data_IF_406898180592
#
_entry.id   IF_406898180592
#
_cell.length_a   1.000
_cell.length_b   1.000
_cell.length_c   1.000
_cell.angle_alpha   90.00
_cell.angle_beta   90.00
_cell.angle_gamma   90.00
#
_symmetry.space_group_name_H-M   'P 1'
#
loop_
_entity.id
_entity.type
_entity.pdbx_description
1 polymer ?
#
# COMPACT_ATOMS: atom_id res chain seq x y z
N UNK A 1 12.04 11.08 26.08
CA UNK A 1 10.87 11.07 25.76
C UNK A 1 9.82 11.03 27.17
N UNK A 2 8.53 11.86 27.24
CA UNK A 2 7.65 11.60 28.01
C UNK A 2 6.84 10.43 27.97
N UNK A 3 5.78 9.98 28.39
CA UNK A 3 5.57 9.32 28.52
C UNK A 3 3.90 9.60 28.13
N UNK A 4 3.32 10.55 27.62
CA UNK A 4 2.60 11.36 26.40
C UNK A 4 3.47 11.54 25.23
N UNK A 5 4.82 11.78 25.09
CA UNK A 5 5.19 11.79 23.74
C UNK A 5 5.35 10.57 23.20
N UNK A 6 5.82 9.24 24.10
CA UNK A 6 5.33 7.97 23.36
C UNK A 6 3.99 7.41 23.19
N UNK A 7 2.92 7.74 23.99
CA UNK A 7 1.77 7.31 23.82
C UNK A 7 1.40 8.16 22.72
N UNK A 8 1.68 9.52 22.17
CA UNK A 8 1.23 10.12 20.73
C UNK A 8 2.36 9.55 19.24
N UNK A 9 3.47 8.53 19.91
CA UNK A 9 4.10 8.28 18.87
C UNK A 9 3.36 7.04 18.13
N UNK A 10 3.13 6.16 19.58
CA UNK A 10 2.44 4.87 19.06
C UNK A 10 0.91 5.45 18.93
N UNK A 11 0.32 5.87 18.78
CA UNK A 11 -1.12 6.99 18.18
C UNK A 11 -0.73 7.05 16.62
N UNK A 12 0.35 7.49 16.32
CA UNK A 12 0.78 7.55 15.18
C UNK A 12 1.26 6.15 14.01
N UNK A 13 1.58 5.51 14.89
CA UNK A 13 2.18 4.50 14.66
C UNK A 13 0.55 3.67 14.12
N UNK A 14 -0.07 3.14 14.88
CA UNK A 14 -1.83 2.82 14.85
C UNK A 14 -2.47 3.29 13.49
N UNK A 15 -2.55 4.75 13.47
CA UNK A 15 -3.07 5.53 12.43
C UNK A 15 -2.53 5.19 11.45
N UNK A 16 -1.05 5.17 11.11
CA UNK A 16 -0.81 4.97 10.03
C UNK A 16 -0.54 3.87 9.54
N UNK A 17 -0.78 2.53 10.30
CA UNK A 17 -1.04 1.23 10.07
C UNK A 17 -2.45 1.21 9.32
N UNK A 18 -3.57 1.23 10.34
CA UNK A 18 -5.21 1.43 10.57
C UNK A 18 -5.34 2.18 8.75
N UNK A 19 -4.78 3.21 8.36
CA UNK A 19 -4.85 3.84 6.91
C UNK A 19 -4.50 2.84 5.55
N UNK A 20 -2.91 2.37 5.70
CA UNK A 20 -3.00 1.28 5.00
C UNK A 20 -4.24 -0.09 5.08
N UNK A 21 -4.40 -0.49 6.03
CA UNK A 21 -5.37 -1.89 6.03
C UNK A 21 -6.94 -1.33 5.62
N UNK A 22 -7.16 0.28 5.91
CA UNK A 22 -8.88 0.73 5.28
C UNK A 22 -8.59 0.93 3.57
N UNK A 23 -6.91 1.23 3.18
CA UNK A 23 -7.10 2.00 1.73
C UNK A 23 -7.93 0.95 1.12
N UNK A 24 -8.35 1.23 -0.27
CA UNK A 24 -9.00 0.27 -1.08
C UNK A 24 -7.86 -0.34 -1.93
N UNK A 25 -7.77 -1.35 -2.66
CA UNK A 25 -6.83 -2.02 -3.23
C UNK A 25 -6.92 -1.35 -4.34
N UNK A 26 -5.49 -0.99 -4.68
CA UNK A 26 -4.90 -0.68 -5.82
C UNK A 26 -5.00 1.35 -5.48
N UNK A 27 -5.35 1.80 -4.77
CA UNK A 27 -5.20 3.18 -3.81
C UNK A 27 -3.92 2.65 -3.17
N UNK A 28 -2.80 3.02 -2.99
CA UNK A 28 -1.55 3.38 -2.63
C UNK A 28 -1.68 4.76 -2.09
N UNK A 29 -2.55 4.94 -0.74
CA UNK A 29 -2.53 6.11 0.00
C UNK A 29 -0.95 6.44 -0.45
N UNK A 30 -1.00 8.19 -1.11
CA UNK A 30 0.17 8.73 -0.20
C UNK A 30 0.26 9.26 0.71
N UNK A 31 0.13 8.71 1.59
CA UNK A 31 0.57 8.75 2.93
C UNK A 31 2.08 9.46 3.05
N UNK A 32 1.99 10.50 3.42
CA UNK A 32 3.30 11.11 3.77
C UNK A 32 3.81 10.52 5.24
N UNK A 33 4.17 9.13 4.91
CA UNK A 33 4.30 9.15 6.33
C UNK A 33 6.55 9.05 6.54
N UNK A 34 6.20 9.95 8.18
CA UNK A 34 6.97 10.07 8.41
C UNK A 34 8.66 9.46 8.76
N UNK A 35 9.22 9.60 8.47
CA UNK A 35 10.60 9.22 7.93
C UNK A 35 10.95 8.34 10.03
N UNK A 36 10.77 6.92 9.54
CA UNK A 36 11.32 6.09 11.40
C UNK A 36 12.13 6.48 12.31
N UNK A 37 11.94 6.82 13.10
CA UNK A 37 13.22 7.82 14.11
C UNK A 37 13.19 6.82 14.80
N UNK A 38 13.77 5.85 15.61
CA UNK A 38 13.57 5.16 17.05
C UNK A 38 14.01 6.29 18.37
N UNK A 39 13.45 6.35 19.30
CA UNK A 39 13.25 6.74 20.39
C UNK A 39 14.51 6.46 20.99
N UNK A 40 15.17 7.23 21.73
CA UNK A 40 17.11 7.25 22.29
C UNK A 40 16.28 6.87 23.88
N UNK A 41 15.31 7.01 24.45
CA UNK A 41 14.64 6.78 25.72
C UNK A 41 13.80 5.03 25.91
N UNK A 42 13.75 4.29 26.68
CA UNK A 42 13.22 2.97 26.92
C UNK A 42 11.44 3.58 26.90
N UNK A 43 11.13 2.37 26.46
CA UNK A 43 9.59 2.06 26.19
C UNK A 43 9.06 2.30 27.14
N UNK A 44 7.86 2.95 28.16
CA UNK A 44 7.70 2.94 29.38
C UNK A 44 6.98 1.27 29.89
N UNK A 45 7.27 0.82 30.98
CA UNK A 45 6.60 -0.67 30.86
C UNK A 45 4.99 -0.81 30.77
N UNK A 46 4.23 0.31 30.96
CA UNK A 46 2.74 0.14 30.91
C UNK A 46 2.41 0.05 29.51
N UNK A 47 3.03 0.60 28.28
CA UNK A 47 3.22 0.75 27.27
C UNK A 47 3.58 -0.24 26.18
N UNK A 48 4.25 -1.55 27.07
CA UNK A 48 4.38 -2.65 26.54
C UNK A 48 3.59 -3.41 25.43
N UNK A 49 2.40 -3.41 26.01
CA UNK A 49 1.56 -4.64 25.21
C UNK A 49 0.53 -3.39 24.18
N UNK A 50 0.54 -2.39 24.36
CA UNK A 50 0.40 -1.26 23.31
C UNK A 50 1.07 -1.55 22.22
N UNK A 51 2.51 -1.69 22.33
CA UNK A 51 3.68 -1.67 21.34
C UNK A 51 3.67 -3.00 20.43
N UNK A 52 3.20 -4.10 21.50
CA UNK A 52 3.08 -5.37 20.60
C UNK A 52 2.06 -5.53 19.85
N UNK A 53 0.54 -4.93 20.18
CA UNK A 53 -0.51 -4.81 19.13
C UNK A 53 0.00 -3.88 17.78
N UNK A 54 1.05 -3.03 18.49
CA UNK A 54 0.98 -2.00 17.10
C UNK A 54 1.76 -2.87 15.89
N UNK A 55 2.84 -3.51 16.51
CA UNK A 55 3.89 -4.26 15.72
C UNK A 55 3.27 -5.07 15.00
N UNK A 56 2.10 -5.57 15.63
CA UNK A 56 0.96 -6.79 14.91
C UNK A 56 0.19 -6.28 13.72
N UNK A 57 0.14 -4.72 14.08
CA UNK A 57 -1.15 -4.24 13.38
C UNK A 57 -0.31 -3.73 12.00
N UNK A 58 1.02 -3.36 12.36
CA UNK A 58 2.06 -2.79 11.04
C UNK A 58 2.08 -3.91 10.44
N UNK A 59 2.34 -5.39 11.06
CA UNK A 59 2.70 -6.54 10.30
C UNK A 59 1.46 -6.83 9.37
N UNK A 60 0.66 -6.73 9.46
CA UNK A 60 -0.48 -7.24 9.06
C UNK A 60 -0.75 -5.99 7.63
N UNK A 61 -0.74 -4.66 8.32
CA UNK A 61 -0.64 -3.84 7.23
C UNK A 61 0.56 -4.19 5.53
N UNK A 62 1.47 -4.82 6.47
CA UNK A 62 2.27 -4.59 5.33
C UNK A 62 2.23 -6.06 4.07
N UNK A 63 1.34 -7.14 5.16
CA UNK A 63 1.04 -8.18 4.04
C UNK A 63 -0.20 -8.01 3.35
N UNK A 64 -0.86 -7.19 3.96
CA UNK A 64 -1.99 -6.03 2.85
C UNK A 64 -1.37 -5.50 1.58
N UNK A 65 -0.39 -4.87 1.68
CA UNK A 65 0.77 -3.96 0.50
C UNK A 65 1.09 -5.25 -0.13
N UNK A 66 1.80 -6.17 0.58
CA UNK A 66 2.38 -6.82 -0.32
C UNK A 66 1.19 -8.01 -1.21
N UNK A 67 -0.05 -7.79 -0.71
CA UNK A 67 -0.89 -8.65 -1.78
C UNK A 67 -1.12 -7.76 -2.82
N UNK A 68 -1.41 -6.60 -2.06
CA UNK A 68 -1.98 -5.51 -3.58
C UNK A 68 -0.49 -5.10 -4.69
N UNK A 69 0.60 -5.27 -4.02
CA UNK A 69 1.74 -4.78 -5.26
C UNK A 69 1.77 -6.69 -6.27
N UNK A 70 1.30 -7.88 -5.63
CA UNK A 70 1.35 -9.31 -6.05
C UNK A 70 0.09 -8.85 -7.14
N UNK A 71 -0.79 -8.62 -6.38
CA UNK A 71 -2.25 -8.13 -7.46
C UNK A 71 -2.04 -6.99 -9.01
N UNK A 72 -1.50 -6.15 -8.60
CA UNK A 72 -0.87 -5.66 -9.38
C UNK A 72 -0.11 -6.22 -10.66
N UNK A 73 0.84 -6.31 -10.35
CA UNK A 73 2.24 -7.29 -11.04
C UNK A 73 1.30 -8.67 -12.10
N UNK A 74 0.56 -9.40 -11.56
CA UNK A 74 -0.47 -9.97 -12.19
C UNK A 74 -1.26 -9.54 -13.59
N UNK A 75 -1.97 -8.48 -13.12
CA UNK A 75 -2.49 -7.05 -13.76
C UNK A 75 -1.68 -7.02 -14.98
N UNK A 76 -0.53 -6.48 -14.72
CA UNK A 76 0.30 -5.74 -15.66
C UNK A 76 0.99 -6.74 -16.79
N UNK A 77 1.16 -8.09 -16.09
CA UNK A 77 1.51 -9.01 -16.69
C UNK A 77 0.52 -9.92 -17.63
N UNK A 78 -0.84 -9.60 -17.57
CA UNK A 78 -2.08 -9.43 -18.40
C UNK A 78 -2.30 -8.73 -19.26
N UNK A 79 -2.04 -7.40 -19.12
CA UNK A 79 -2.09 -6.12 -20.04
C UNK A 79 -0.86 -6.39 -20.99
N UNK A 80 0.49 -6.82 -20.58
CA UNK A 80 1.38 -6.67 -21.35
C UNK A 80 1.07 -7.82 -22.67
N UNK A 81 0.89 -8.56 -22.46
CA UNK A 81 0.19 -10.25 -23.70
C UNK A 81 -0.78 -9.41 -24.34
N UNK A 82 -0.81 -8.38 -24.06
CA UNK A 82 -2.06 -7.88 -25.40
C UNK A 82 -1.37 -7.64 -26.20
N UNK A 83 -1.40 -8.35 -27.29
CA UNK A 83 -0.85 -8.01 -28.75
C UNK A 83 -0.86 -6.33 -29.14
N UNK A 84 -0.01 -5.53 -29.04
CA UNK A 84 -0.01 -4.06 -29.52
C UNK A 84 -0.81 -4.35 -30.64
N UNK A 85 -1.75 -4.02 -31.21
CA UNK A 85 -2.49 -4.03 -32.58
C UNK A 85 -1.63 -3.24 -33.28
N UNK A 86 -0.32 -3.82 -34.32
CA UNK A 86 0.15 -3.27 -35.11
C UNK A 86 -0.90 -2.49 -36.30
N UNK A 87 -0.73 -1.22 -36.50
CA UNK A 87 -1.33 -0.75 -37.28
C UNK A 87 -2.73 -1.29 -37.98
N UNK A 88 -3.69 -0.96 -37.94
CA UNK A 88 -4.58 -1.43 -39.28
C UNK A 88 -3.93 -1.08 -40.76
N UNK A 89 -3.32 -2.06 -41.67
CA UNK A 89 -2.72 -1.41 -42.17
C UNK A 89 -4.16 -1.70 -43.35
N UNK A 90 -4.73 -0.01 -43.53
CA UNK A 90 -5.44 0.45 -44.37
C UNK A 90 -6.76 -0.36 -43.99
N UNK A 91 -8.14 0.58 -43.97
CA UNK A 91 -9.29 -0.30 -44.31
C UNK A 91 -9.32 0.15 -45.97
N UNK A 92 -9.78 -1.43 -45.99
CA UNK A 92 -10.07 -1.96 -47.14
C UNK A 92 -11.50 -1.68 -47.18
N UNK A 93 -12.04 -0.71 -48.16
CA UNK A 93 -13.29 -0.11 -48.26
C UNK A 93 -13.99 -1.41 -49.61
N UNK A 94 -14.74 -2.58 -49.14
CA UNK A 94 -15.15 -3.20 -49.94
C UNK A 94 -16.27 -2.26 -50.50
N UNK A 95 -15.91 -2.00 -51.82
CA UNK A 95 -16.71 -2.06 -52.39
C UNK A 95 -18.10 -2.83 -53.01
N UNK A 96 -19.00 -2.10 -52.96
CA UNK A 96 -20.39 -3.17 -53.16
C UNK A 96 -21.37 -2.51 -54.46
N UNK A 97 -20.92 -2.12 -55.19
CA UNK A 97 -21.59 -2.21 -56.68
C UNK A 97 -21.77 -2.82 -57.32
N UNK A 98 -22.43 -3.40 -57.22
CA UNK A 98 -22.99 -4.42 -58.60
C UNK A 98 -24.43 -4.35 -58.87
#
# INVERSE_FOLDING_TARGET
MSGEEWTALLDRLEQEAEQILDAAPGAAADADLAPWTPPSTPLPAELADRARRVIDLQRSAMDRARSDLDGMRRHLGAVSRIPSTRRPEEPAYLDVDG
#
